data_IF_763522888715
#
_entry.id   IF_763522888715
#
_cell.length_a   1.000
_cell.length_b   1.000
_cell.length_c   1.000
_cell.angle_alpha   90.00
_cell.angle_beta   90.00
_cell.angle_gamma   90.00
#
_symmetry.space_group_name_H-M   'P 1'
#
loop_
_entity.id
_entity.type
_entity.pdbx_description
1 polymer ?
#
# COMPACT_ATOMS: atom_id res chain seq x y z
N UNK A 1 -3.41 -27.36 -6.44
CA UNK A 1 -4.37 -26.91 -5.43
C UNK A 1 -4.66 -26.04 -5.82
N UNK A 2 -5.86 -25.45 -5.56
CA UNK A 2 -6.33 -24.16 -6.31
C UNK A 2 -6.04 -22.84 -5.18
N UNK A 3 -5.10 -22.12 -5.04
CA UNK A 3 -4.75 -21.31 -4.54
C UNK A 3 -5.79 -20.10 -4.13
N UNK A 4 -5.97 -19.40 -2.77
CA UNK A 4 -6.86 -18.09 -3.04
C UNK A 4 -5.48 -17.28 -2.89
N UNK A 5 -5.38 -16.28 -3.39
CA UNK A 5 -4.38 -15.01 -3.81
C UNK A 5 -5.39 -14.13 -2.83
N UNK A 6 -5.10 -13.09 -2.18
CA UNK A 6 -5.73 -11.85 -1.55
C UNK A 6 -4.83 -10.44 -1.59
N UNK A 7 -5.12 -9.99 -2.41
CA UNK A 7 -4.52 -8.39 -2.44
C UNK A 7 -5.14 -7.69 -1.41
N UNK A 8 -4.83 -6.06 -2.48
CA UNK A 8 -5.25 -4.87 -1.29
C UNK A 8 -7.16 -5.03 -1.04
N UNK A 9 -6.80 -4.61 0.38
CA UNK A 9 -8.18 -4.50 0.97
C UNK A 9 -8.60 -2.65 1.10
N UNK A 10 -10.10 -2.26 0.93
CA UNK A 10 -10.38 -1.15 0.99
C UNK A 10 -11.81 -1.41 2.18
N UNK A 11 -11.48 -0.09 3.19
CA UNK A 11 -12.47 -0.58 4.61
C UNK A 11 -13.75 0.73 3.86
N UNK A 12 -14.60 0.66 4.16
CA UNK A 12 -15.61 1.82 4.21
C UNK A 12 -16.11 2.28 5.27
N UNK A 13 -15.57 3.33 5.80
CA UNK A 13 -16.09 3.97 6.80
C UNK A 13 -17.36 5.19 7.04
N UNK A 14 -17.73 5.11 7.47
CA UNK A 14 -18.84 6.13 7.79
C UNK A 14 -18.54 6.97 9.32
N UNK A 15 -18.51 7.87 9.08
CA UNK A 15 -18.48 9.25 10.01
C UNK A 15 -20.16 9.70 10.56
N UNK A 16 -20.21 9.29 12.10
CA UNK A 16 -21.13 9.84 12.52
C UNK A 16 -21.00 11.07 14.14
N UNK A 17 -22.08 12.23 13.81
CA UNK A 17 -21.70 12.76 15.20
C UNK A 17 -21.71 11.93 16.66
N UNK A 18 -22.00 10.38 16.57
CA UNK A 18 -21.66 9.90 17.78
C UNK A 18 -21.08 8.55 17.75
N UNK A 19 -20.66 8.41 16.23
CA UNK A 19 -19.67 6.86 16.04
C UNK A 19 -18.94 7.01 14.91
N UNK A 20 -17.91 6.41 14.97
CA UNK A 20 -17.32 5.87 13.26
C UNK A 20 -17.27 4.48 13.19
N UNK A 21 -18.02 4.35 12.41
CA UNK A 21 -18.66 2.86 12.15
C UNK A 21 -18.01 2.19 10.64
N UNK A 22 -17.32 1.42 10.38
CA UNK A 22 -17.29 0.66 9.49
C UNK A 22 -18.08 -0.32 8.37
N UNK A 23 -18.72 0.18 7.69
CA UNK A 23 -19.89 -0.17 6.49
C UNK A 23 -19.39 -1.35 5.40
N UNK A 24 -18.18 -1.44 5.03
CA UNK A 24 -18.44 -2.63 4.27
C UNK A 24 -16.66 -2.76 3.91
N UNK A 25 -16.39 -3.79 3.22
CA UNK A 25 -15.13 -3.72 2.95
C UNK A 25 -15.25 -4.55 1.02
N UNK A 26 -13.63 -3.77 0.42
CA UNK A 26 -13.76 -4.32 -0.57
C UNK A 26 -12.32 -5.04 -0.72
N UNK A 27 -12.34 -6.44 -1.19
CA UNK A 27 -10.88 -7.36 -1.06
C UNK A 27 -10.87 -7.74 -2.80
N UNK A 28 -9.66 -7.71 -3.21
CA UNK A 28 -9.21 -8.32 -4.12
C UNK A 28 -8.90 -9.94 -3.86
N UNK A 29 -9.85 -10.63 -4.64
CA UNK A 29 -9.36 -12.09 -4.31
C UNK A 29 -8.90 -12.69 -5.77
N UNK A 30 -7.60 -13.19 -6.09
CA UNK A 30 -7.58 -13.72 -7.33
C UNK A 30 -7.51 -12.76 -8.81
N UNK A 31 -7.17 -11.55 -8.62
CA UNK A 31 -7.60 -10.63 -9.68
C UNK A 31 -9.24 -9.62 -9.14
N UNK A 32 -9.85 -10.54 -8.62
CA UNK A 32 -10.94 -9.99 -9.16
C UNK A 32 -11.50 -9.35 -7.85
N UNK A 33 -12.24 -8.15 -8.36
CA UNK A 33 -12.70 -7.30 -6.93
C UNK A 33 -14.29 -7.43 -6.33
N UNK A 34 -14.00 -7.74 -5.21
CA UNK A 34 -15.41 -8.52 -4.37
C UNK A 34 -15.68 -7.64 -3.65
N UNK A 35 -16.74 -6.68 -3.75
CA UNK A 35 -17.26 -6.07 -2.66
C UNK A 35 -18.24 -6.65 -1.57
N UNK A 36 -17.73 -6.55 0.17
CA UNK A 36 -19.13 -7.13 1.16
C UNK A 36 -19.25 -5.81 2.13
N UNK A 37 -20.67 -5.92 2.75
CA UNK A 37 -20.94 -4.92 3.21
C UNK A 37 -21.38 -6.05 4.68
N UNK A 38 -20.92 -5.02 5.76
CA UNK A 38 -21.23 -5.72 7.27
C UNK A 38 -22.98 -5.79 7.64
N UNK A 39 -23.65 -6.70 7.69
CA UNK A 39 -24.71 -7.10 8.25
C UNK A 39 -25.08 -6.68 9.26
N UNK A 40 -23.94 -6.69 10.38
CA UNK A 40 -23.91 -6.12 11.74
C UNK A 40 -22.47 -5.00 11.35
N UNK A 41 -22.93 -3.63 11.83
CA UNK A 41 -21.72 -2.77 11.21
C UNK A 41 -21.01 -2.94 12.75
N UNK A 42 -19.77 -2.55 12.14
CA UNK A 42 -18.08 -2.54 12.67
C UNK A 42 -18.11 -1.39 13.52
N UNK A 43 -18.75 -0.61 15.45
CA UNK A 43 -18.51 0.71 15.59
C UNK A 43 -16.88 0.62 15.63
N UNK A 44 -16.23 1.24 15.55
CA UNK A 44 -14.71 1.30 15.75
C UNK A 44 -14.62 1.83 16.71
N UNK A 45 -15.59 3.42 16.94
CA UNK A 45 -15.24 4.40 17.78
C UNK A 45 -16.64 4.41 18.44
N UNK A 46 -16.92 5.03 19.64
CA UNK A 46 -18.31 5.97 20.31
C UNK A 46 -17.72 7.35 20.60
N UNK A 47 -18.67 8.04 19.95
CA UNK A 47 -18.07 9.55 20.40
C UNK A 47 -19.21 10.41 21.21
N UNK A 48 -18.59 11.27 22.57
CA UNK A 48 -17.32 11.84 22.07
C UNK A 48 -16.38 10.89 22.81
N UNK A 49 -14.95 10.68 22.87
CA UNK A 49 -14.11 9.71 23.74
C UNK A 49 -13.45 10.93 24.84
N UNK A 50 -13.62 10.48 26.26
CA UNK A 50 -12.58 10.72 27.07
C UNK A 50 -11.88 9.93 27.90
N UNK A 51 -10.94 10.10 28.73
CA UNK A 51 -10.31 8.95 29.51
C UNK A 51 -11.20 8.37 30.48
N UNK A 52 -11.18 7.03 30.47
CA UNK A 52 -11.82 6.09 31.15
C UNK A 52 -13.27 5.16 30.56
N UNK A 53 -13.77 6.08 29.45
CA UNK A 53 -14.63 5.44 28.45
C UNK A 53 -14.08 4.56 28.03
N UNK A 54 -15.29 3.47 27.72
CA UNK A 54 -15.24 1.78 27.24
C UNK A 54 -16.48 1.42 26.66
N UNK A 55 -16.08 0.74 25.75
CA UNK A 55 -17.60 0.35 24.84
C UNK A 55 -16.91 -1.32 24.45
N UNK A 56 -18.50 -1.97 24.12
CA UNK A 56 -17.91 -3.22 23.54
C UNK A 56 -18.99 -3.63 22.21
N UNK A 57 -18.33 -4.02 21.02
CA UNK A 57 -19.19 -3.81 19.67
C UNK A 57 -18.92 -5.34 18.94
N UNK A 58 -20.14 -6.10 18.61
CA UNK A 58 -19.91 -7.24 18.01
C UNK A 58 -20.18 -6.71 16.32
N UNK A 59 -19.66 -7.17 15.49
CA UNK A 59 -19.55 -7.43 14.26
C UNK A 59 -19.70 -8.71 12.98
N UNK A 60 -20.24 -8.59 11.89
CA UNK A 60 -20.84 -9.44 11.10
C UNK A 60 -20.48 -9.30 9.92
N UNK A 61 -19.43 -10.12 9.68
CA UNK A 61 -19.87 -10.05 7.69
C UNK A 61 -19.69 -11.41 6.85
N UNK A 62 -20.21 -11.27 5.70
CA UNK A 62 -20.18 -12.25 4.92
C UNK A 62 -19.56 -11.61 3.66
N UNK A 63 -18.42 -12.43 2.87
CA UNK A 63 -17.98 -12.35 1.97
C UNK A 63 -17.71 -13.12 1.03
N UNK A 64 -19.00 -12.84 -0.04
CA UNK A 64 -19.09 -13.38 -1.29
C UNK A 64 -18.35 -13.53 -2.30
N UNK A 65 -17.72 -15.01 -2.52
CA UNK A 65 -16.31 -14.88 -3.38
C UNK A 65 -16.38 -15.10 -4.30
N UNK A 66 -17.53 -15.77 -4.98
CA UNK A 66 -17.94 -15.50 -6.60
C UNK A 66 -17.64 -14.53 -7.36
N UNK A 67 -17.21 -14.10 -8.05
CA UNK A 67 -16.74 -15.60 -9.25
C UNK A 67 -15.38 -15.78 -8.63
N UNK A 68 -14.38 -15.02 -8.31
CA UNK A 68 -13.12 -15.36 -7.84
C UNK A 68 -13.12 -17.50 -7.13
N UNK A 69 -13.78 -17.29 -6.51
CA UNK A 69 -13.94 -18.98 -5.61
C UNK A 69 -15.27 -18.97 -5.37
N UNK A 70 -15.93 -20.14 -5.45
CA UNK A 70 -17.24 -21.12 -5.39
C UNK A 70 -16.67 -21.51 -3.67
N UNK A 71 -17.39 -19.92 -3.00
CA UNK A 71 -17.51 -20.37 -1.40
C UNK A 71 -17.84 -18.51 -0.88
N UNK A 72 -17.86 -19.03 0.29
CA UNK A 72 -18.22 -17.73 0.99
C UNK A 72 -17.41 -17.61 2.11
N UNK A 73 -16.63 -16.87 2.60
CA UNK A 73 -15.53 -16.06 3.96
C UNK A 73 -16.91 -15.04 4.89
N UNK A 74 -16.65 -15.89 5.76
CA UNK A 74 -17.33 -15.34 7.09
C UNK A 74 -16.70 -15.23 8.73
N UNK A 75 -16.94 -13.97 8.59
CA UNK A 75 -16.49 -13.46 9.97
C UNK A 75 -17.27 -12.76 10.90
N UNK A 76 -16.98 -13.30 12.46
CA UNK A 76 -17.80 -12.62 13.59
C UNK A 76 -16.81 -12.03 14.17
N UNK A 77 -16.84 -10.86 14.69
CA UNK A 77 -15.81 -9.81 15.47
C UNK A 77 -16.63 -9.65 16.90
N UNK A 78 -15.90 -10.18 17.91
CA UNK A 78 -15.98 -9.23 19.46
C UNK A 78 -14.83 -8.49 19.02
N UNK A 79 -15.28 -7.04 19.64
CA UNK A 79 -14.49 -5.98 20.02
C UNK A 79 -14.98 -5.63 21.38
N UNK A 80 -13.76 -5.17 22.33
CA UNK A 80 -13.95 -4.51 23.83
C UNK A 80 -12.65 -3.36 23.62
N UNK A 81 -13.24 -2.31 23.80
CA UNK A 81 -12.47 -0.77 23.96
C UNK A 81 -12.14 -0.07 25.01
N UNK A 82 -11.28 0.06 26.05
CA UNK A 82 -11.32 0.83 26.65
C UNK A 82 -9.86 2.14 26.41
N UNK A 83 -10.57 3.35 26.64
CA UNK A 83 -9.77 4.54 27.14
C UNK A 83 -8.32 4.69 28.15
N UNK A 84 -7.27 3.50 28.38
CA UNK A 84 -6.86 3.80 29.55
C UNK A 84 -5.51 4.33 29.82
N UNK A 85 -5.38 5.26 28.69
CA UNK A 85 -4.37 6.66 29.10
C UNK A 85 -4.56 7.92 28.20
N UNK A 86 -3.45 8.36 28.98
CA UNK A 86 -3.71 9.77 28.34
C UNK A 86 -2.41 10.56 28.52
N UNK A 87 -1.99 11.67 27.75
CA UNK A 87 -0.33 11.84 27.55
C UNK A 87 0.37 12.51 26.31
N UNK A 88 1.29 12.73 26.47
CA UNK A 88 1.77 13.24 25.09
C UNK A 88 2.83 12.29 24.47
N UNK A 89 2.88 12.41 23.12
CA UNK A 89 3.27 11.37 22.00
C UNK A 89 4.37 12.21 21.15
N UNK A 90 5.46 11.99 20.94
CA UNK A 90 6.07 12.40 20.06
C UNK A 90 6.45 11.67 18.51
N UNK A 91 6.21 11.95 17.47
CA UNK A 91 6.77 11.13 16.41
C UNK A 91 7.33 12.05 14.96
N UNK A 92 7.91 12.03 14.19
CA UNK A 92 8.39 12.79 12.78
C UNK A 92 6.76 13.63 12.73
N UNK A 93 6.31 13.52 12.41
CA UNK A 93 5.00 14.31 12.82
C UNK A 93 4.97 16.07 13.57
N UNK A 94 5.20 15.28 14.95
CA UNK A 94 5.45 16.40 15.71
C UNK A 94 4.70 15.61 17.25
N UNK A 95 4.69 16.90 18.26
CA UNK A 95 4.09 16.39 19.04
C UNK A 95 2.66 16.25 19.85
N UNK A 96 2.21 15.62 20.27
CA UNK A 96 0.37 15.96 20.41
C UNK A 96 -0.40 14.97 21.83
N UNK A 97 -0.98 16.28 22.29
CA UNK A 97 -1.70 15.43 23.49
C UNK A 97 -2.70 14.29 22.72
N UNK A 98 -2.83 13.77 23.73
CA UNK A 98 -3.35 11.96 22.99
C UNK A 98 -4.13 11.19 24.16
N UNK A 99 -4.86 11.14 23.28
CA UNK A 99 -6.01 9.60 24.65
C UNK A 99 -5.07 8.21 23.51
N UNK A 100 -4.98 7.44 24.90
CA UNK A 100 -4.41 5.77 23.98
C UNK A 100 -5.51 4.96 24.41
N UNK A 101 -6.56 4.34 23.41
CA UNK A 101 -7.22 3.31 23.20
C UNK A 101 -6.59 2.06 23.36
N UNK A 102 -6.77 0.85 24.58
CA UNK A 102 -6.73 -0.23 23.71
C UNK A 102 -7.91 -1.07 23.10
N UNK A 103 -7.73 -1.52 22.53
CA UNK A 103 -9.18 -2.32 21.72
C UNK A 103 -8.52 -4.08 21.47
N UNK A 104 -9.34 -4.86 22.48
CA UNK A 104 -9.13 -6.59 22.17
C UNK A 104 -10.05 -7.04 21.01
N UNK A 105 -9.77 -8.26 20.14
CA UNK A 105 -10.26 -8.35 18.94
C UNK A 105 -10.77 -9.74 19.56
N UNK A 106 -11.46 -10.35 19.58
CA UNK A 106 -11.87 -12.22 19.59
C UNK A 106 -12.33 -12.40 17.96
N UNK A 107 -12.16 -13.46 17.35
CA UNK A 107 -12.87 -14.26 15.84
C UNK A 107 -13.40 -14.92 15.72
N UNK A 108 -13.91 -15.48 15.25
CA UNK A 108 -14.87 -16.46 14.91
C UNK A 108 -14.79 -16.86 13.11
N UNK A 109 -13.80 -16.93 12.65
CA UNK A 109 -13.79 -17.13 11.30
C UNK A 109 -14.10 -18.26 10.18
N UNK A 110 -14.62 -18.53 9.88
CA UNK A 110 -15.07 -20.04 8.71
C UNK A 110 -15.35 -19.34 7.70
N UNK A 111 -14.83 -20.51 6.26
CA UNK A 111 -15.04 -20.64 5.08
C UNK A 111 -16.20 -21.51 4.59
N UNK A 112 -16.88 -21.21 3.72
CA UNK A 112 -18.18 -22.55 3.27
C UNK A 112 -17.04 -22.47 1.62
N UNK A 113 -17.13 -23.82 1.27
CA UNK A 113 -16.56 -24.27 0.44
C UNK A 113 -17.52 -25.64 0.06
N UNK A 114 -17.84 -25.53 -1.44
CA UNK A 114 -18.62 -26.35 -2.42
C UNK A 114 -17.45 -27.06 -2.99
N UNK A 115 -17.72 -28.56 -2.84
CA UNK A 115 -17.05 -29.57 -3.98
C UNK A 115 -18.02 -30.59 -3.99
N UNK A 116 -18.09 -31.16 -5.77
CA UNK A 116 -18.97 -32.14 -5.84
C UNK A 116 -20.09 -31.73 -5.65
N UNK A 117 -20.84 -30.83 -5.44
CA UNK A 117 -22.09 -30.17 -5.40
C UNK A 117 -22.22 -30.81 -3.77
N UNK A 118 -21.51 -30.76 -3.15
CA UNK A 118 -21.77 -30.64 -1.57
C UNK A 118 -20.56 -29.53 -0.76
N UNK A 119 -21.42 -29.21 0.14
CA UNK A 119 -20.55 -27.98 0.86
C UNK A 119 -20.21 -27.80 2.31
N UNK A 120 -19.73 -28.01 3.10
CA UNK A 120 -18.83 -27.67 4.17
C UNK A 120 -18.77 -26.42 4.80
N UNK A 121 -18.60 -26.10 6.08
CA UNK A 121 -17.85 -24.72 6.55
C UNK A 121 -16.78 -25.28 7.02
N UNK A 122 -15.31 -24.55 7.48
CA UNK A 122 -14.62 -24.57 7.44
C UNK A 122 -14.19 -23.79 8.84
N UNK A 123 -13.63 -24.05 9.93
CA UNK A 123 -13.20 -22.76 11.12
C UNK A 123 -11.40 -22.54 10.66
N UNK A 124 -11.74 -21.64 10.32
CA UNK A 124 -10.44 -21.01 10.59
C UNK A 124 -9.74 -19.91 11.26
N UNK A 125 -8.93 -20.95 12.35
CA UNK A 125 -8.28 -20.04 13.40
C UNK A 125 -7.18 -18.91 13.26
N UNK A 126 -8.24 -17.72 13.54
CA UNK A 126 -7.60 -16.69 13.89
C UNK A 126 -6.90 -16.12 15.08
N UNK A 127 -5.92 -16.00 15.36
CA UNK A 127 -5.35 -15.51 16.66
C UNK A 127 -5.84 -13.76 17.40
N UNK A 128 -5.96 -14.05 18.46
CA UNK A 128 -6.32 -12.95 19.34
C UNK A 128 -5.79 -11.69 18.85
N UNK A 129 -6.50 -10.61 18.51
CA UNK A 129 -5.47 -9.30 17.80
C UNK A 129 -5.71 -8.55 18.94
N UNK A 130 -4.95 -7.17 19.48
CA UNK A 130 -5.08 -6.03 19.85
C UNK A 130 -4.32 -5.01 19.74
N UNK A 131 -5.03 -3.59 19.70
CA UNK A 131 -4.69 -2.73 19.06
C UNK A 131 -4.78 -1.48 20.34
N UNK A 132 -3.66 -0.72 20.42
CA UNK A 132 -2.99 0.42 20.92
C UNK A 132 -3.13 1.58 19.89
N UNK A 133 -3.97 2.80 20.06
CA UNK A 133 -4.37 3.66 19.50
C UNK A 133 -4.02 4.61 19.74
N UNK A 134 -3.63 5.94 19.41
CA UNK A 134 -3.29 7.36 20.13
C UNK A 134 -3.90 7.83 19.29
N UNK A 135 -5.31 8.94 19.70
CA UNK A 135 -5.89 9.34 19.22
C UNK A 135 -5.41 11.35 19.76
N UNK A 136 -5.58 12.45 18.74
CA UNK A 136 -5.97 13.55 19.56
C UNK A 136 -6.81 14.54 19.20
N UNK A 137 -7.33 15.38 19.77
CA UNK A 137 -8.10 16.13 19.34
C UNK A 137 -7.80 16.81 17.97
N UNK A 138 -9.13 17.22 17.12
CA UNK A 138 -9.10 17.61 15.99
C UNK A 138 -8.47 16.67 14.51
N UNK A 139 -8.61 15.37 14.74
CA UNK A 139 -7.72 14.71 13.51
C UNK A 139 -8.44 13.42 13.76
N UNK A 140 -8.84 13.10 12.33
CA UNK A 140 -9.47 11.97 11.62
C UNK A 140 -9.18 10.71 12.24
N UNK A 141 -7.66 11.06 11.93
CA UNK A 141 -7.09 9.32 12.08
C UNK A 141 -6.21 9.81 13.26
N UNK A 142 -5.81 7.89 13.86
CA UNK A 142 -4.60 8.29 14.72
C UNK A 142 -3.29 8.72 14.68
N UNK A 143 -2.45 8.86 15.67
CA UNK A 143 -1.26 9.80 14.88
C UNK A 143 -0.58 8.35 15.05
N UNK A 144 -0.83 7.32 16.09
CA UNK A 144 0.27 6.16 15.94
C UNK A 144 -0.75 4.88 16.21
N UNK A 145 -0.81 3.47 15.90
CA UNK A 145 -1.38 2.61 16.53
C UNK A 145 -0.22 1.33 16.37
N UNK A 146 -0.38 0.75 17.21
CA UNK A 146 0.89 -0.67 17.30
C UNK A 146 -0.55 -1.82 17.54
N UNK A 147 -0.23 -2.93 16.50
CA UNK A 147 -1.11 -3.98 16.88
C UNK A 147 -0.05 -4.91 17.38
N UNK A 148 -0.85 -5.77 18.05
CA UNK A 148 0.22 -7.24 18.53
C UNK A 148 -1.20 -8.13 18.26
N UNK A 149 -0.55 -9.55 18.08
CA UNK A 149 -1.42 -10.75 17.88
C UNK A 149 -0.74 -11.73 19.06
N UNK A 150 -1.60 -12.58 19.34
CA UNK A 150 -1.61 -13.59 20.44
C UNK A 150 -2.24 -13.15 21.94
N UNK A 151 -1.91 -13.93 23.02
CA UNK A 151 -2.51 -14.04 24.08
C UNK A 151 -2.27 -13.11 24.61
N UNK A 152 -3.59 -12.33 25.47
CA UNK A 152 -3.11 -10.99 26.27
C UNK A 152 -1.87 -11.40 27.44
N UNK A 153 -0.97 -11.02 27.63
CA UNK A 153 0.33 -10.36 28.60
C UNK A 153 1.43 -11.61 27.52
N UNK A 154 1.32 -12.00 26.47
CA UNK A 154 2.13 -12.51 25.92
C UNK A 154 2.14 -12.17 24.58
N UNK A 155 1.49 -11.17 23.74
CA UNK A 155 1.73 -10.88 22.77
C UNK A 155 2.43 -10.15 21.91
N UNK A 156 2.87 -10.28 20.68
CA UNK A 156 3.68 -9.92 19.57
C UNK A 156 3.38 -8.85 19.02
N UNK A 157 4.25 -7.81 18.87
CA UNK A 157 3.71 -6.57 17.61
C UNK A 157 3.88 -7.50 16.22
N UNK A 158 2.71 -7.01 15.31
CA UNK A 158 2.58 -7.59 14.19
C UNK A 158 2.63 -6.20 13.23
N UNK A 159 2.17 -5.39 13.81
CA UNK A 159 1.97 -3.80 12.93
C UNK A 159 2.65 -2.93 13.86
N UNK A 160 3.17 -1.62 13.21
CA UNK A 160 3.01 -0.18 13.78
C UNK A 160 2.70 0.69 12.26
N UNK A 161 1.39 1.51 12.92
CA UNK A 161 1.19 2.56 12.03
C UNK A 161 1.35 3.59 12.60
N UNK A 162 1.72 4.74 11.76
CA UNK A 162 1.62 6.02 12.14
C UNK A 162 1.52 7.29 11.52
N UNK A 163 0.94 8.46 12.18
CA UNK A 163 1.02 9.85 10.77
C UNK A 163 1.94 10.13 10.44
N UNK A 164 2.03 10.32 9.10
CA UNK A 164 3.10 11.03 8.75
C UNK A 164 2.95 12.61 7.81
N UNK A 165 3.34 13.44 7.69
CA UNK A 165 3.20 14.48 6.03
C UNK A 165 3.94 13.76 5.12
N UNK A 166 3.24 13.76 3.90
CA UNK A 166 3.45 13.87 2.76
C UNK A 166 5.04 14.99 2.34
N UNK A 167 6.26 14.43 2.98
CA UNK A 167 7.60 15.50 2.78
C UNK A 167 7.61 16.20 1.55
N UNK A 168 7.25 14.97 0.20
CA UNK A 168 7.42 15.65 -1.44
C UNK A 168 8.64 15.34 -1.60
N UNK A 169 9.76 15.00 -0.74
CA UNK A 169 10.88 14.20 -0.99
C UNK A 169 11.11 12.71 -0.88
N UNK A 170 9.58 11.80 -1.11
CA UNK A 170 9.44 10.38 -1.29
C UNK A 170 8.94 10.26 -1.89
N UNK A 171 8.25 10.98 -2.70
CA UNK A 171 7.29 10.63 -3.78
C UNK A 171 8.42 11.05 -4.92
N UNK A 172 8.94 9.71 -5.43
CA UNK A 172 9.23 9.88 -6.81
C UNK A 172 8.20 10.09 -7.66
N UNK A 173 7.86 11.53 -8.18
CA UNK A 173 6.96 11.85 -8.87
C UNK A 173 7.19 10.71 -9.91
N UNK A 174 6.32 9.91 -10.20
CA UNK A 174 5.80 9.28 -11.40
C UNK A 174 6.89 10.18 -12.38
N UNK A 175 7.74 9.15 -12.87
CA UNK A 175 8.79 10.31 -13.83
C UNK A 175 7.34 10.67 -15.55
N UNK A 176 7.65 11.88 -15.26
CA UNK A 176 6.60 12.40 -15.98
C UNK A 176 7.05 12.02 -17.87
N UNK A 177 6.63 10.78 -18.25
CA UNK A 177 7.05 10.26 -19.00
C UNK A 177 6.71 11.39 -20.24
N UNK A 178 8.49 12.10 -20.50
CA UNK A 178 8.65 13.00 -22.01
C UNK A 178 8.61 11.83 -22.50
N UNK A 179 7.86 12.02 -24.13
CA UNK A 179 7.61 11.07 -25.23
C UNK A 179 9.13 11.18 -25.43
N UNK A 180 9.58 10.46 -25.55
CA UNK A 180 11.20 10.23 -25.60
C UNK A 180 11.40 8.88 -26.84
N UNK A 181 11.49 9.46 -28.20
CA UNK A 181 12.46 7.96 -28.87
C UNK A 181 13.80 7.86 -29.22
N UNK A 182 14.05 6.66 -29.43
CA UNK A 182 15.40 7.13 -30.26
C UNK A 182 15.79 5.72 -30.91
N UNK A 183 16.49 6.02 -32.40
CA UNK A 183 16.88 4.96 -33.29
C UNK A 183 18.20 5.61 -33.95
N UNK A 184 18.70 4.09 -34.56
CA UNK A 184 18.50 2.76 -34.93
C UNK A 184 18.89 2.10 -32.93
N UNK A 185 17.88 1.30 -32.29
CA UNK A 185 18.60 0.50 -32.00
C UNK A 185 18.28 -1.09 -32.01
N UNK A 186 18.88 -2.29 -32.73
CA UNK A 186 20.27 -2.01 -32.31
C UNK A 186 20.79 -0.93 -33.63
N UNK A 187 22.26 -0.25 -32.89
CA UNK A 187 22.63 0.20 -33.41
C UNK A 187 24.25 -0.26 -34.21
N UNK A 188 24.86 0.28 -35.26
CA UNK A 188 26.03 0.11 -35.71
C UNK A 188 27.16 1.30 -34.93
N UNK A 189 26.69 2.40 -34.40
CA UNK A 189 27.29 3.57 -33.58
C UNK A 189 26.75 4.83 -32.83
N UNK A 190 25.75 5.44 -34.17
CA UNK A 190 24.99 6.25 -34.60
C UNK A 190 23.28 6.36 -33.87
N UNK A 191 23.59 6.93 -32.72
CA UNK A 191 21.93 6.77 -32.41
C UNK A 191 21.41 8.53 -32.08
N UNK A 192 19.87 8.28 -33.04
CA UNK A 192 19.41 9.89 -33.17
C UNK A 192 18.15 9.27 -31.93
N UNK A 193 17.96 10.77 -31.30
CA UNK A 193 17.33 11.01 -30.23
C UNK A 193 16.11 11.83 -30.05
N UNK A 194 14.81 11.81 -29.74
CA UNK A 194 13.69 13.09 -30.19
C UNK A 194 12.74 12.68 -28.92
N UNK A 195 13.06 14.07 -28.35
CA UNK A 195 12.18 14.42 -27.01
C UNK A 195 11.19 15.50 -27.29
N UNK A 196 10.25 15.64 -26.44
CA UNK A 196 9.42 16.94 -26.39
C UNK A 196 9.39 17.86 -25.69
N UNK A 197 10.63 17.57 -24.79
CA UNK A 197 11.69 18.54 -24.55
C UNK A 197 12.94 18.59 -24.45
N UNK A 198 13.94 19.61 -24.01
CA UNK A 198 15.28 19.18 -24.05
C UNK A 198 15.72 18.01 -23.41
N UNK A 199 17.10 17.60 -24.10
CA UNK A 199 17.61 16.89 -23.59
C UNK A 199 19.07 17.31 -22.97
N UNK A 200 19.08 17.47 -21.53
CA UNK A 200 20.03 18.09 -21.10
C UNK A 200 21.48 17.26 -21.43
N UNK A 201 21.11 15.97 -20.96
CA UNK A 201 22.40 15.03 -20.70
C UNK A 201 22.03 13.85 -21.34
N UNK A 202 23.12 13.12 -21.52
CA UNK A 202 22.83 11.93 -22.26
C UNK A 202 24.00 10.86 -21.59
N UNK A 203 24.16 10.00 -20.54
CA UNK A 203 25.45 9.21 -19.98
C UNK A 203 24.90 7.51 -20.84
N UNK A 204 25.90 7.10 -21.00
CA UNK A 204 26.14 5.57 -21.35
C UNK A 204 26.82 5.00 -20.58
N UNK A 205 26.39 4.05 -19.65
CA UNK A 205 26.49 2.98 -19.03
C UNK A 205 26.68 1.46 -19.29
N UNK A 206 28.05 0.97 -18.84
CA UNK A 206 27.65 -0.64 -19.36
C UNK A 206 26.86 -1.34 -18.49
N UNK A 207 26.59 -2.74 -18.20
CA UNK A 207 25.84 -3.56 -17.74
C UNK A 207 26.28 -3.76 -16.03
N UNK A 208 27.39 -3.21 -16.14
CA UNK A 208 28.39 -3.40 -14.57
C UNK A 208 27.67 -1.76 -13.60
N UNK A 209 26.92 -0.49 -14.34
CA UNK A 209 26.79 0.56 -14.37
C UNK A 209 28.14 1.04 -14.46
N UNK A 210 29.37 1.02 -14.92
CA UNK A 210 30.39 1.77 -15.31
C UNK A 210 29.94 3.07 -16.41
N UNK A 211 29.92 4.40 -16.39
CA UNK A 211 30.23 5.17 -17.36
C UNK A 211 31.08 4.75 -18.20
N UNK A 212 30.90 5.27 -19.38
CA UNK A 212 31.32 4.73 -20.76
C UNK A 212 31.57 6.01 -21.65
N UNK A 213 30.18 6.81 -21.38
CA UNK A 213 30.31 8.13 -22.34
C UNK A 213 29.53 8.72 -21.58
N UNK A 214 29.83 10.40 -21.16
CA UNK A 214 28.26 11.35 -21.18
C UNK A 214 28.02 12.12 -22.43
N UNK A 215 26.78 12.79 -22.41
CA UNK A 215 27.17 13.95 -23.82
C UNK A 215 26.42 14.67 -23.30
N UNK A 216 26.68 15.95 -23.79
CA UNK A 216 25.35 16.85 -23.01
C UNK A 216 24.83 17.79 -24.62
N UNK A 217 23.66 17.75 -24.59
CA UNK A 217 23.01 17.44 -26.17
C UNK A 217 21.99 19.46 -25.85
N UNK A 218 21.60 19.99 -24.55
CA UNK A 218 20.82 20.93 -25.03
C UNK A 218 19.55 21.15 -25.25
N UNK A 219 19.39 20.19 -26.38
CA UNK A 219 18.18 20.14 -27.55
C UNK A 219 16.97 19.29 -27.47
N UNK A 220 16.37 19.24 -27.83
CA UNK A 220 14.98 17.91 -27.96
C UNK A 220 15.03 17.44 -29.29
N UNK A 221 16.50 17.45 -29.91
CA UNK A 221 16.29 16.45 -30.71
C UNK A 221 17.94 15.95 -31.16
N UNK A 222 18.92 15.12 -31.53
CA UNK A 222 20.52 15.34 -31.67
C UNK A 222 20.90 13.86 -32.10
N UNK A 223 21.87 13.72 -32.09
CA UNK A 223 22.17 12.17 -32.36
C UNK A 223 24.03 12.45 -31.29
N UNK A 224 24.23 11.15 -31.49
CA UNK A 224 25.19 10.14 -30.34
C UNK A 224 25.65 9.37 -31.28
N UNK A 225 27.38 9.42 -30.85
CA UNK A 225 28.25 8.54 -31.56
C UNK A 225 28.78 7.70 -30.45
N UNK A 226 28.38 6.14 -30.53
CA UNK A 226 28.99 5.36 -30.43
C UNK A 226 29.59 4.60 -31.33
N UNK A 227 30.30 4.52 -32.17
CA UNK A 227 30.80 3.91 -33.27
C UNK A 227 32.27 3.24 -32.30
N UNK A 228 32.79 3.79 -31.54
CA UNK A 228 34.13 3.52 -30.87
C UNK A 228 33.66 2.71 -29.93
N UNK A 229 32.66 2.20 -29.21
CA UNK A 229 32.16 1.30 -28.25
C UNK A 229 32.58 0.00 -28.63
N UNK A 230 32.58 -0.80 -27.84
CA UNK A 230 32.37 -2.24 -27.91
C UNK A 230 30.97 -3.01 -28.48
N UNK A 231 30.95 -4.18 -29.53
CA UNK A 231 29.51 -4.95 -29.32
C UNK A 231 29.17 -4.81 -27.81
N UNK A 232 27.73 -4.89 -27.54
CA UNK A 232 27.47 -5.56 -26.49
C UNK A 232 25.79 -4.57 -25.66
N UNK A 233 25.24 -4.82 -24.63
CA UNK A 233 24.44 -4.31 -24.06
C UNK A 233 24.92 -2.78 -23.55
N UNK A 234 24.25 -2.14 -23.50
CA UNK A 234 24.47 -0.81 -22.55
C UNK A 234 22.93 -0.21 -22.29
N UNK A 235 22.85 0.66 -21.27
CA UNK A 235 21.89 1.62 -20.83
C UNK A 235 22.30 2.79 -21.21
N UNK A 236 21.49 3.77 -21.56
CA UNK A 236 20.98 5.03 -22.13
C UNK A 236 20.40 5.83 -20.65
N UNK A 237 21.05 6.40 -19.95
CA UNK A 237 20.73 7.21 -19.10
C UNK A 237 20.32 8.76 -19.95
N UNK A 238 18.75 9.22 -19.99
CA UNK A 238 18.72 10.30 -20.60
C UNK A 238 18.13 11.65 -19.43
N UNK A 239 18.83 12.30 -18.94
CA UNK A 239 18.03 13.95 -18.19
C UNK A 239 17.72 14.51 -19.22
N UNK A 240 16.74 14.74 -18.67
CA UNK A 240 15.93 16.03 -19.29
C UNK A 240 15.43 17.15 -18.18
N UNK A 241 15.16 18.35 -18.11
CA UNK A 241 14.35 19.21 -17.49
C UNK A 241 13.24 18.87 -16.39
N UNK A 242 12.48 17.55 -16.77
CA UNK A 242 11.27 16.78 -16.21
C UNK A 242 11.90 15.65 -15.30
N UNK A 243 12.74 15.79 -15.46
CA UNK A 243 13.66 14.04 -15.29
C UNK A 243 14.19 12.91 -15.63
N UNK A 244 14.94 12.34 -15.47
CA UNK A 244 15.30 11.23 -15.97
C UNK A 244 14.55 9.72 -16.75
N UNK A 245 15.40 9.29 -17.76
CA UNK A 245 15.00 7.83 -18.39
C UNK A 245 15.84 7.01 -18.20
N UNK A 246 16.10 5.78 -18.38
CA UNK A 246 16.69 4.92 -18.89
C UNK A 246 16.46 3.68 -19.96
N UNK A 247 16.83 3.63 -20.90
CA UNK A 247 16.83 2.82 -22.11
C UNK A 247 17.90 1.95 -22.66
N UNK A 248 17.19 1.13 -22.85
CA UNK A 248 18.74 -0.09 -23.19
C UNK A 248 18.94 -0.13 -24.77
N UNK A 249 20.24 -0.30 -24.79
CA UNK A 249 20.98 0.40 -26.08
C UNK A 249 21.60 -0.85 -26.68
N UNK A 250 21.58 -1.43 -27.69
CA UNK A 250 21.98 -3.06 -27.86
C UNK A 250 23.14 -2.63 -29.63
N UNK A 251 24.68 -2.01 -29.30
CA UNK A 251 25.56 -1.65 -30.41
C UNK A 251 26.01 -2.95 -30.94
N UNK A 252 25.88 -3.02 -32.43
CA UNK A 252 26.46 -4.02 -33.12
C UNK A 252 28.08 -3.81 -33.73
#
# INVERSE_FOLDING_TARGET
GVGLSFGNTVIFTKYNSGSIEKTGIGMNVNDVEIPAQYENKDTEFELPIDFGDNWTDYSFLDVDLNPAFNGILRRHQDRSAEVDGWGSITTWYGTFDVLRIKMDFTYNDSVFIEFGGSGTWLELPTPERHEYIWMTNGQKVPIMKIITTGPSGTEVVSGVEFKDIDRGFLSVSDPVQTKLTFYPNPTTGIVYLSAEENINEVTLTDMQGRIVQTDVLDSANGYLDYSTQPQGVYQLIIKTHSGQQTKRLLVN
#
